data_IF_209635946423
#
_entry.id   IF_209635946423
#
_cell.length_a   1.000
_cell.length_b   1.000
_cell.length_c   1.000
_cell.angle_alpha   90.00
_cell.angle_beta   90.00
_cell.angle_gamma   90.00
#
_symmetry.space_group_name_H-M   'P 1'
#
loop_
_entity.id
_entity.type
_entity.pdbx_description
1 polymer ?
#
# COMPACT_ATOMS: atom_id res chain seq x y z
N UNK A 1 -19.84 -12.93 12.96
CA UNK A 1 -18.25 -12.79 12.17
C UNK A 1 -18.17 -11.73 11.52
N UNK A 2 -17.42 -10.82 11.70
CA UNK A 2 -16.94 -9.62 10.72
C UNK A 2 -16.20 -9.67 9.99
N UNK A 3 -16.29 -9.59 8.93
CA UNK A 3 -15.22 -9.86 7.42
C UNK A 3 -15.36 -8.40 7.11
N UNK A 4 -13.52 -8.56 6.68
CA UNK A 4 -12.69 -7.58 6.52
C UNK A 4 -12.72 -7.66 5.04
N UNK A 5 -13.02 -6.28 4.40
CA UNK A 5 -12.94 -6.26 2.72
C UNK A 5 -12.35 -5.20 2.38
N UNK A 6 -11.49 -3.69 2.93
CA UNK A 6 -11.24 -2.99 2.77
C UNK A 6 -10.04 -2.83 3.56
N UNK A 7 -8.71 -2.43 3.16
CA UNK A 7 -7.71 -2.84 4.44
C UNK A 7 -6.80 -1.34 3.45
N UNK A 8 -6.57 -0.50 4.00
CA UNK A 8 -5.51 0.66 4.03
C UNK A 8 -4.46 1.02 5.27
N UNK A 9 -3.13 0.82 4.86
CA UNK A 9 -2.25 1.08 5.75
C UNK A 9 -1.05 2.07 4.68
N UNK A 10 -0.50 3.13 5.79
CA UNK A 10 0.54 3.74 4.87
C UNK A 10 1.47 4.44 5.59
N UNK A 11 2.46 4.24 5.02
CA UNK A 11 3.80 4.30 6.30
C UNK A 11 3.96 3.79 6.93
N UNK A 12 3.33 2.53 6.70
CA UNK A 12 3.52 1.26 8.38
C UNK A 12 4.76 0.07 7.85
N UNK A 13 5.29 0.21 8.94
CA UNK A 13 6.69 -0.76 9.31
C UNK A 13 5.73 -2.14 8.55
N UNK A 14 5.38 -2.64 8.20
CA UNK A 14 4.35 -3.92 7.76
C UNK A 14 5.43 -4.32 6.88
N UNK A 15 5.49 -6.15 7.43
CA UNK A 15 6.61 -6.87 7.01
C UNK A 15 5.87 -7.96 5.73
N UNK A 16 6.65 -8.50 4.73
CA UNK A 16 5.62 -9.45 3.49
C UNK A 16 5.17 -10.58 4.63
N UNK A 17 5.58 -10.70 6.02
CA UNK A 17 4.99 -12.13 6.81
C UNK A 17 4.13 -11.52 7.31
N UNK A 18 3.54 -10.33 7.67
CA UNK A 18 2.56 -9.28 8.28
C UNK A 18 1.19 -9.76 6.91
N UNK A 19 1.66 -8.96 6.27
CA UNK A 19 1.06 -9.02 4.73
C UNK A 19 0.42 -10.38 4.33
N UNK A 20 1.18 -11.34 4.16
CA UNK A 20 1.50 -12.75 4.15
C UNK A 20 -0.33 -13.08 5.51
N UNK A 21 0.07 -13.02 6.52
CA UNK A 21 -0.31 -13.55 7.60
C UNK A 21 -2.37 -12.27 7.23
N UNK A 22 -2.12 -11.23 7.15
CA UNK A 22 -3.49 -10.77 6.64
C UNK A 22 -4.67 -11.32 5.74
N UNK A 23 -3.33 -11.48 4.65
CA UNK A 23 -4.04 -12.15 3.24
C UNK A 23 -4.79 -13.01 3.70
N UNK A 24 -4.48 -14.02 4.42
CA UNK A 24 -4.44 -15.66 4.52
C UNK A 24 -6.12 -15.75 5.67
N UNK A 25 -5.98 -14.83 7.09
CA UNK A 25 -7.17 -14.33 7.58
C UNK A 25 -7.98 -13.64 7.39
N UNK A 26 -8.02 -12.75 6.04
CA UNK A 26 -9.17 -12.36 5.45
C UNK A 26 -9.13 -12.42 4.03
N UNK A 27 -9.84 -13.66 3.76
CA UNK A 27 -10.47 -14.40 2.50
C UNK A 27 -11.10 -12.94 1.56
N UNK A 28 -12.02 -12.66 2.12
CA UNK A 28 -12.79 -11.31 2.10
C UNK A 28 -12.59 -10.22 1.32
N UNK A 29 -11.09 -10.02 1.82
CA UNK A 29 -10.45 -8.83 1.49
C UNK A 29 -10.70 -8.12 -0.08
N UNK A 30 -11.15 -7.30 -0.74
CA UNK A 30 -11.40 -6.46 -1.70
C UNK A 30 -10.48 -5.55 -2.37
N UNK A 31 -10.23 -4.72 -1.38
CA UNK A 31 -8.82 -3.51 -1.29
C UNK A 31 -8.27 -3.51 -0.85
N UNK A 32 -7.26 -3.33 -1.17
CA UNK A 32 -5.47 -3.47 -0.30
C UNK A 32 -4.68 -2.45 -0.64
N UNK A 33 -4.45 -0.77 0.13
CA UNK A 33 -3.63 -0.03 0.13
C UNK A 33 -2.53 -0.30 0.83
N UNK A 34 -1.51 -0.54 0.56
CA UNK A 34 0.04 -0.28 1.48
C UNK A 34 0.77 0.36 0.70
N UNK A 35 0.57 1.78 0.38
CA UNK A 35 1.57 2.72 -0.46
C UNK A 35 2.04 3.49 1.02
N UNK A 36 3.63 3.80 0.76
CA UNK A 36 4.67 4.24 1.57
C UNK A 36 5.39 3.04 2.72
N UNK A 37 4.66 2.03 2.43
CA UNK A 37 4.87 0.78 3.04
C UNK A 37 6.34 -0.27 2.06
N UNK A 38 7.41 0.30 2.44
CA UNK A 38 8.93 0.46 1.49
C UNK A 38 9.34 -1.02 2.00
N UNK A 39 9.09 -1.50 3.23
CA UNK A 39 9.29 -3.09 3.52
C UNK A 39 9.04 -4.04 3.10
N UNK A 40 7.74 -3.74 2.10
CA UNK A 40 7.01 -4.61 1.35
C UNK A 40 7.68 -5.11 -0.02
N UNK A 41 8.24 -6.48 -0.15
CA UNK A 41 9.08 -6.81 -1.46
C UNK A 41 7.96 -7.88 -1.95
N UNK A 42 7.68 -7.76 -3.32
CA UNK A 42 6.31 -8.25 -4.00
C UNK A 42 6.64 -9.34 -4.44
N UNK A 43 7.05 -10.45 -3.94
CA UNK A 43 7.38 -12.02 -4.32
C UNK A 43 6.68 -12.24 -5.24
N UNK A 44 6.51 -13.65 -5.67
CA UNK A 44 5.76 -14.57 -6.24
C UNK A 44 4.42 -15.31 -5.02
N UNK A 45 4.79 -15.84 -4.16
CA UNK A 45 4.15 -15.87 -2.91
C UNK A 45 2.95 -14.95 -2.94
N UNK A 46 3.45 -13.38 -2.10
CA UNK A 46 2.60 -12.85 -1.78
C UNK A 46 1.80 -11.92 -3.44
N UNK A 47 2.38 -12.22 -4.47
CA UNK A 47 1.66 -11.78 -5.93
C UNK A 47 0.54 -13.03 -6.11
N UNK A 48 0.56 -14.49 -5.62
CA UNK A 48 0.17 -15.28 -5.72
C UNK A 48 -1.34 -14.81 -4.70
N UNK A 49 -1.16 -14.72 -3.41
CA UNK A 49 -2.07 -14.52 -2.42
C UNK A 49 -2.77 -12.80 -2.62
N UNK A 50 -2.55 -12.03 -3.85
CA UNK A 50 -2.81 -11.03 -3.76
C UNK A 50 -3.92 -10.91 -4.96
N UNK A 51 -3.75 -11.95 -5.88
CA UNK A 51 -4.55 -12.47 -7.35
C UNK A 51 -6.06 -12.08 -6.96
N UNK A 52 -6.33 -12.31 -6.06
CA UNK A 52 -7.88 -12.45 -5.53
C UNK A 52 -8.52 -11.30 -5.00
N UNK A 53 -7.65 -10.15 -4.97
CA UNK A 53 -7.92 -8.58 -4.61
C UNK A 53 -8.53 -7.82 -5.83
N UNK A 54 -9.50 -7.24 -5.54
CA UNK A 54 -10.05 -6.62 -7.11
C UNK A 54 -9.40 -5.42 -7.19
N UNK A 55 -9.05 -4.54 -6.23
CA UNK A 55 -8.14 -3.29 -6.65
C UNK A 55 -6.71 -3.25 -5.08
N UNK A 56 -5.58 -2.76 -5.76
CA UNK A 56 -4.43 -2.74 -5.36
C UNK A 56 -3.98 -1.65 -5.02
N UNK A 57 -2.96 -0.89 -4.41
CA UNK A 57 -2.12 0.13 -4.54
C UNK A 57 -0.85 -0.42 -3.47
N UNK A 58 0.13 -0.52 -4.36
CA UNK A 58 1.34 -0.48 -3.72
C UNK A 58 2.21 0.08 -3.14
N UNK A 59 3.23 -0.27 -2.93
CA UNK A 59 4.39 0.70 -1.52
C UNK A 59 5.10 1.92 -2.51
N UNK A 60 4.50 1.58 -4.01
CA UNK A 60 5.35 2.96 -4.49
C UNK A 60 4.53 3.70 -5.73
N UNK A 61 3.01 2.96 -5.55
CA UNK A 61 2.02 4.17 -6.22
C UNK A 61 2.34 5.54 -5.79
N UNK A 62 1.49 6.05 -6.68
CA UNK A 62 1.24 7.89 -6.56
C UNK A 62 0.37 7.72 -5.39
N UNK A 63 0.23 8.80 -4.40
CA UNK A 63 -0.12 9.46 -3.60
C UNK A 63 -1.22 10.30 -4.24
N UNK A 64 -0.94 10.96 -5.49
CA UNK A 64 -1.93 12.18 -6.13
C UNK A 64 -2.92 12.24 -5.57
N UNK A 65 -4.30 11.01 -6.18
CA UNK A 65 -5.34 10.94 -5.56
C UNK A 65 -5.76 11.08 -3.82
N UNK A 66 -4.87 11.43 -3.00
CA UNK A 66 -4.95 11.46 -1.19
C UNK A 66 -5.14 12.78 -1.62
N UNK A 67 -6.60 13.48 -0.94
CA UNK A 67 -6.80 15.04 -1.33
C UNK A 67 -6.18 15.43 0.39
N UNK A 68 -5.29 15.03 1.00
CA UNK A 68 -5.03 15.40 2.24
C UNK A 68 -3.35 15.33 2.09
N UNK A 69 -3.23 16.73 1.38
CA UNK A 69 -1.71 17.14 1.22
C UNK A 69 -1.11 17.21 2.61
N UNK A 70 -0.22 16.29 2.95
CA UNK A 70 0.94 16.75 4.02
C UNK A 70 1.38 17.95 3.13
N UNK A 71 1.52 18.77 3.45
CA UNK A 71 2.42 19.97 3.08
C UNK A 71 3.79 19.50 3.21
N UNK A 72 4.88 19.38 2.49
CA UNK A 72 6.27 18.65 2.55
C UNK A 72 6.56 20.04 2.83
N UNK A 73 7.60 19.45 4.24
CA UNK A 73 8.04 21.22 4.29
C UNK A 73 9.03 21.43 3.45
N UNK A 74 8.83 22.71 2.21
CA UNK A 74 9.30 23.22 1.14
C UNK A 74 10.77 22.37 0.97
N UNK A 75 11.13 21.49 0.44
CA UNK A 75 12.67 20.84 -0.01
C UNK A 75 12.77 21.84 -1.36
N UNK A 76 12.41 23.70 -1.85
CA UNK A 76 13.20 23.71 -2.59
C UNK A 76 14.42 23.15 -2.53
N UNK A 77 14.88 22.14 -3.72
CA UNK A 77 15.61 22.54 -4.50
C UNK A 77 15.48 22.80 -5.81
N UNK A 78 16.18 24.21 -5.81
CA UNK A 78 15.50 24.49 -7.07
C UNK A 78 16.37 23.95 -8.66
N UNK A 79 15.77 23.39 -9.23
CA UNK A 79 15.66 23.60 -10.72
C UNK A 79 14.26 24.56 -11.57
N UNK A 80 14.84 25.43 -12.04
CA UNK A 80 14.26 26.14 -13.10
C UNK A 80 15.61 25.55 -14.61
N UNK A 81 15.19 24.93 -15.19
CA UNK A 81 15.35 24.86 -16.73
C UNK A 81 14.34 26.19 -17.64
N UNK A 82 14.76 26.65 -18.15
CA UNK A 82 15.96 26.91 -19.46
C UNK A 82 16.41 28.77 -19.60
#
# INVERSE_FOLDING_TARGET
MFVLRSLQLFGSELTNVGLATILDNCPHLEYLDIRHCFNIHMDITLRAKCARIKTMRLPHDSTDDYEFQIENPVRTCARKPR
#
